data_IF_434470648090
#
_entry.id   IF_434470648090
#
_cell.length_a   1.000
_cell.length_b   1.000
_cell.length_c   1.000
_cell.angle_alpha   90.00
_cell.angle_beta   90.00
_cell.angle_gamma   90.00
#
_symmetry.space_group_name_H-M   'P 1'
#
loop_
_entity.id
_entity.type
_entity.pdbx_description
1 polymer ?
#
# COMPACT_ATOMS: atom_id res chain seq x y z
N UNK A 1 -15.25 14.43 -7.83
CA UNK A 1 -15.77 13.27 -7.85
C UNK A 1 -14.78 11.85 -8.11
N UNK A 2 -15.22 10.84 -7.63
CA UNK A 2 -14.01 9.40 -7.94
C UNK A 2 -14.30 8.89 -8.71
N UNK A 3 -12.94 8.74 -9.90
CA UNK A 3 -12.91 7.94 -10.94
C UNK A 3 -12.24 6.32 -10.26
N UNK A 4 -13.01 5.61 -10.13
CA UNK A 4 -12.57 3.93 -10.31
C UNK A 4 -11.55 3.86 -9.15
N UNK A 5 -12.26 4.06 -7.78
CA UNK A 5 -11.70 3.66 -6.87
C UNK A 5 -11.10 2.42 -6.06
N UNK A 6 -9.63 2.23 -6.04
CA UNK A 6 -8.96 1.08 -5.71
C UNK A 6 -9.00 0.46 -4.11
N UNK A 7 -9.21 1.30 -3.44
CA UNK A 7 -9.48 0.80 -1.74
C UNK A 7 -10.18 2.09 -1.09
N UNK A 8 -10.45 1.95 0.58
CA UNK A 8 -10.82 2.82 0.67
C UNK A 8 -10.35 2.37 2.87
N UNK A 9 -10.25 2.95 3.85
CA UNK A 9 -9.56 2.90 5.02
C UNK A 9 -10.33 3.60 5.69
N UNK A 10 -11.02 3.78 7.02
CA UNK A 10 -11.20 4.17 7.94
C UNK A 10 -10.32 4.66 9.21
N UNK A 11 -9.56 5.98 9.50
CA UNK A 11 -8.85 6.06 10.22
C UNK A 11 -9.98 6.78 11.88
N UNK A 12 -10.30 5.74 12.78
CA UNK A 12 -11.08 6.28 13.64
C UNK A 12 -10.66 7.10 14.69
N UNK A 13 -9.35 6.96 14.67
CA UNK A 13 -8.67 8.01 15.66
C UNK A 13 -9.09 10.00 15.10
N UNK A 14 -9.19 10.03 14.07
CA UNK A 14 -9.45 11.41 13.12
C UNK A 14 -11.27 11.62 12.67
N UNK A 15 -11.98 10.27 12.68
CA UNK A 15 -12.98 10.05 12.02
C UNK A 15 -12.78 10.37 10.57
N UNK A 16 -11.83 10.02 9.72
CA UNK A 16 -11.69 10.24 8.36
C UNK A 16 -11.87 8.71 7.75
N UNK A 17 -11.85 8.88 6.60
CA UNK A 17 -11.91 8.04 5.31
C UNK A 17 -10.74 8.32 4.57
N UNK A 18 -9.99 7.60 4.14
CA UNK A 18 -8.68 7.46 3.46
C UNK A 18 -9.37 6.95 1.74
N UNK A 19 -9.34 7.40 1.18
CA UNK A 19 -9.72 6.71 -0.33
C UNK A 19 -8.53 6.45 -1.33
N UNK A 20 -8.08 5.58 -1.96
CA UNK A 20 -7.52 5.19 -3.15
C UNK A 20 -8.02 5.03 -4.05
N UNK A 21 -7.90 6.37 -4.92
CA UNK A 21 -9.01 6.81 -5.96
C UNK A 21 -7.66 6.77 -7.39
N UNK A 22 -7.60 5.72 -7.88
CA UNK A 22 -6.49 5.36 -8.82
C UNK A 22 -6.55 4.71 -9.92
N UNK A 23 -7.63 3.97 -10.42
CA UNK A 23 -7.64 3.37 -11.82
C UNK A 23 -7.47 4.36 -12.60
N UNK A 24 -8.71 5.37 -12.39
CA UNK A 24 -8.86 6.62 -13.20
C UNK A 24 -8.69 7.81 -12.80
N UNK A 25 -8.44 7.87 -11.61
CA UNK A 25 -7.70 9.36 -10.94
C UNK A 25 -6.36 8.63 -11.18
N UNK A 26 -5.25 9.85 -10.15
CA UNK A 26 -4.16 9.42 -9.47
C UNK A 26 -3.78 10.01 -8.13
N UNK A 27 -4.80 9.57 -7.24
CA UNK A 27 -4.32 10.71 -5.87
C UNK A 27 -5.00 9.43 -4.76
N UNK A 28 -5.13 10.18 -3.44
CA UNK A 28 -5.38 9.79 -2.00
C UNK A 28 -6.26 11.30 -2.24
N UNK A 29 -7.23 10.78 -1.78
CA UNK A 29 -8.56 11.54 -1.13
C UNK A 29 -8.84 11.51 0.33
N UNK A 30 -9.22 12.46 1.13
CA UNK A 30 -9.47 12.36 2.55
C UNK A 30 -11.01 12.55 3.01
N UNK A 31 -12.26 12.18 3.39
CA UNK A 31 -13.25 12.53 3.31
C UNK A 31 -13.83 12.15 5.37
N UNK A 32 -14.69 13.13 5.47
CA UNK A 32 -15.17 12.78 6.53
C UNK A 32 -15.86 11.34 6.96
N UNK A 33 -15.63 10.89 7.59
CA UNK A 33 -16.50 9.49 7.79
C UNK A 33 -17.92 9.24 7.91
N UNK A 34 -18.13 10.21 8.58
CA UNK A 34 -19.57 9.83 9.00
C UNK A 34 -20.53 10.78 7.91
N UNK A 35 -20.08 11.94 7.26
CA UNK A 35 -21.01 12.33 6.62
C UNK A 35 -20.12 12.49 5.09
N UNK A 36 -19.26 11.97 4.47
CA UNK A 36 -18.78 11.91 3.23
C UNK A 36 -17.71 13.23 2.92
N UNK A 37 -18.41 14.08 3.58
CA UNK A 37 -17.68 15.44 3.15
C UNK A 37 -15.79 15.45 2.88
N UNK A 38 -15.83 16.14 1.91
CA UNK A 38 -14.28 16.42 0.90
C UNK A 38 -13.75 16.88 2.28
N UNK A 39 -12.68 16.51 2.63
CA UNK A 39 -11.43 17.30 3.56
C UNK A 39 -10.07 17.77 2.70
N UNK A 40 -9.64 16.27 2.00
CA UNK A 40 -8.15 17.20 1.55
C UNK A 40 -7.98 16.13 0.23
N UNK A 41 -7.23 16.52 -0.13
CA UNK A 41 -6.86 15.55 -1.78
C UNK A 41 -4.93 15.54 -1.57
N UNK A 42 -4.28 14.53 -1.82
CA UNK A 42 -3.07 14.86 -2.97
C UNK A 42 -2.82 13.99 -4.08
N UNK A 43 -1.76 14.32 -4.36
CA UNK A 43 -0.49 13.36 -5.45
C UNK A 43 0.67 12.70 -5.04
N UNK A 44 1.43 11.85 -5.94
CA UNK A 44 2.54 11.84 -5.45
C UNK A 44 3.79 12.66 -4.78
N UNK A 45 4.08 12.61 -4.07
CA UNK A 45 5.05 13.64 -2.99
C UNK A 45 4.54 14.71 -2.09
N UNK A 46 2.93 14.46 -2.38
CA UNK A 46 2.11 15.86 -1.22
C UNK A 46 1.90 16.75 -2.44
N UNK A 47 2.03 16.47 -3.77
CA UNK A 47 1.87 17.38 -4.94
C UNK A 47 0.08 17.66 -5.27
N UNK A 48 -0.10 18.50 -6.08
CA UNK A 48 -1.26 18.88 -6.12
C UNK A 48 -1.88 17.31 -7.39
N UNK A 49 -3.28 16.76 -7.07
CA UNK A 49 -3.07 15.46 -8.17
C UNK A 49 -3.53 15.80 -9.39
N UNK A 50 -2.86 15.60 -10.36
CA UNK A 50 -3.20 15.46 -11.50
C UNK A 50 -4.11 14.24 -12.57
N UNK A 51 -5.30 14.42 -12.42
CA UNK A 51 -6.21 13.59 -12.98
C UNK A 51 -6.69 13.28 -14.45
N UNK A 52 -5.49 12.66 -14.99
CA UNK A 52 -5.45 12.98 -16.26
C UNK A 52 -5.48 11.18 -16.58
N UNK A 53 -6.70 10.91 -16.90
CA UNK A 53 -7.09 9.21 -16.93
C UNK A 53 -6.23 8.22 -18.03
N UNK A 54 -4.62 7.92 -17.62
CA UNK A 54 -3.43 7.93 -18.62
C UNK A 54 -2.82 7.22 -17.08
N UNK A 55 -3.39 6.07 -17.27
CA UNK A 55 -2.39 4.70 -16.59
C UNK A 55 -1.14 3.86 -17.39
N UNK A 56 -0.11 4.38 -17.64
CA UNK A 56 0.76 3.57 -18.91
C UNK A 56 0.84 2.24 -18.09
N UNK A 57 0.67 1.02 -18.80
CA UNK A 57 1.47 -0.39 -17.99
C UNK A 57 3.08 0.15 -18.25
N UNK A 58 3.52 0.25 -16.98
CA UNK A 58 5.02 -0.11 -17.07
C UNK A 58 5.85 -1.49 -17.39
N UNK A 59 6.49 -1.79 -17.93
CA UNK A 59 7.49 -3.00 -18.02
C UNK A 59 8.10 -2.88 -17.45
N UNK A 60 9.01 -4.08 -16.71
CA UNK A 60 9.86 -4.47 -15.38
C UNK A 60 10.90 -3.78 -15.87
N UNK A 61 11.54 -3.57 -17.62
CA UNK A 61 12.78 -3.01 -17.71
C UNK A 61 12.60 -1.43 -17.71
N UNK A 62 11.54 -0.67 -17.60
CA UNK A 62 11.35 0.77 -18.08
C UNK A 62 10.82 1.75 -16.48
N UNK A 63 11.03 0.85 -15.56
CA UNK A 63 11.07 1.34 -14.21
C UNK A 63 12.21 2.95 -14.35
N UNK A 64 12.36 3.94 -14.44
CA UNK A 64 13.76 4.49 -14.18
C UNK A 64 13.60 4.71 -12.89
N UNK A 65 15.41 4.30 -12.77
CA UNK A 65 16.35 4.91 -11.22
C UNK A 65 16.02 6.14 -10.46
N UNK A 66 15.89 5.92 -9.55
CA UNK A 66 15.50 7.49 -8.59
C UNK A 66 14.51 7.33 -7.91
N UNK A 67 13.44 8.32 -7.77
CA UNK A 67 12.54 8.13 -6.79
C UNK A 67 11.23 8.21 -7.33
N UNK A 68 11.30 7.82 -8.94
CA UNK A 68 10.06 7.78 -9.63
C UNK A 68 9.02 8.93 -10.08
N UNK A 69 8.01 8.72 -10.99
CA UNK A 69 7.33 9.99 -11.66
C UNK A 69 7.03 10.83 -10.22
N UNK A 70 6.78 12.29 -10.72
CA UNK A 70 6.03 13.26 -10.09
C UNK A 70 4.35 13.04 -9.75
N UNK A 71 3.79 12.05 -10.42
CA UNK A 71 2.50 11.90 -10.44
C UNK A 71 2.11 10.05 -10.02
N UNK A 72 1.16 10.12 -9.19
CA UNK A 72 1.03 8.70 -9.07
C UNK A 72 0.51 7.76 -9.86
N UNK A 73 1.04 6.94 -10.33
CA UNK A 73 0.62 6.01 -11.72
C UNK A 73 -1.21 5.14 -11.42
N UNK A 74 -0.72 4.26 -10.60
CA UNK A 74 -2.07 3.28 -10.31
C UNK A 74 -2.08 3.13 -8.32
N UNK A 75 -2.99 4.48 -7.60
CA UNK A 75 -3.09 4.13 -6.37
C UNK A 75 -3.51 3.02 -6.20
N UNK A 76 -3.45 1.36 -5.51
CA UNK A 76 -4.18 0.71 -5.68
C UNK A 76 -4.25 0.14 -4.23
N UNK A 77 -3.85 0.31 -3.55
CA UNK A 77 -4.47 0.44 -1.70
C UNK A 77 -3.47 1.48 -1.11
N UNK A 78 -4.23 1.62 -0.11
CA UNK A 78 -3.20 2.06 1.32
C UNK A 78 -3.89 1.61 2.36
N UNK A 79 -2.84 2.16 3.79
CA UNK A 79 -2.94 1.83 4.92
C UNK A 79 -2.12 2.97 5.87
N UNK A 80 -3.46 3.53 7.36
CA UNK A 80 -3.43 4.36 8.00
C UNK A 80 -2.68 3.70 8.98
N UNK A 81 -1.16 4.10 9.61
CA UNK A 81 -0.76 3.65 11.20
C UNK A 81 -1.50 4.04 11.76
N UNK A 82 -1.40 3.38 13.47
CA UNK A 82 -1.39 4.08 14.56
C UNK A 82 -1.10 5.17 15.09
N UNK A 83 0.11 5.31 14.54
CA UNK A 83 1.00 7.02 14.91
C UNK A 83 0.72 7.86 13.18
N UNK A 84 -0.20 7.39 12.77
CA UNK A 84 -0.72 8.76 11.73
C UNK A 84 0.10 8.85 10.53
N UNK A 85 0.95 7.52 10.07
CA UNK A 85 1.60 7.96 8.93
C UNK A 85 0.42 6.98 7.43
N UNK A 86 0.44 7.57 6.46
CA UNK A 86 -0.15 6.51 5.27
C UNK A 86 0.45 5.73 4.42
N UNK A 87 0.54 4.67 4.27
CA UNK A 87 1.22 3.64 3.37
C UNK A 87 0.42 4.07 1.87
N UNK A 88 0.87 4.28 1.23
CA UNK A 88 -0.06 4.53 -0.24
C UNK A 88 0.83 3.50 -1.46
N UNK A 89 0.29 2.41 -1.49
CA UNK A 89 0.78 1.14 -2.62
C UNK A 89 0.77 2.34 -4.52
N UNK A 90 1.67 2.67 -5.01
CA UNK A 90 1.67 3.04 -6.65
C UNK A 90 1.70 1.98 -7.14
N UNK A 91 1.42 1.05 -7.69
CA UNK A 91 1.52 0.05 -8.59
C UNK A 91 1.97 -0.07 -9.39
N UNK A 92 1.79 0.71 -10.67
CA UNK A 92 2.76 0.59 -11.38
C UNK A 92 4.12 1.55 -11.72
N UNK A 93 4.37 2.43 -11.31
CA UNK A 93 5.57 2.87 -10.32
C UNK A 93 6.32 1.96 -9.32
N UNK A 94 6.27 0.78 -8.81
CA UNK A 94 6.37 -0.18 -8.10
C UNK A 94 7.42 0.77 -6.79
N UNK A 95 6.38 1.13 -5.95
CA UNK A 95 6.53 2.34 -4.78
C UNK A 95 5.17 1.66 -3.73
N UNK A 96 6.04 1.65 -2.30
CA UNK A 96 5.27 2.72 -1.30
C UNK A 96 5.65 4.03 -0.93
N UNK A 97 4.98 5.07 -1.05
CA UNK A 97 4.89 6.40 -0.66
C UNK A 97 4.59 6.50 0.74
N UNK A 98 4.93 7.07 1.75
CA UNK A 98 4.66 7.25 2.98
C UNK A 98 4.23 8.56 3.58
N UNK A 99 3.63 9.07 3.67
CA UNK A 99 2.47 10.33 4.00
C UNK A 99 2.70 10.34 5.44
N UNK A 100 2.30 11.85 5.57
CA UNK A 100 1.96 12.80 7.15
C UNK A 100 0.36 12.44 7.00
N UNK A 101 -0.41 12.14 8.16
CA UNK A 101 -2.21 11.71 7.91
C UNK A 101 -2.74 13.06 7.02
N UNK A 102 -2.16 14.42 7.02
CA UNK A 102 -2.36 15.95 6.47
C UNK A 102 -2.00 15.56 4.75
N UNK A 103 -0.86 14.59 4.24
CA UNK A 103 -0.42 14.14 3.25
C UNK A 103 0.65 14.86 2.76
N UNK A 104 1.51 15.10 4.13
CA UNK A 104 2.84 15.61 3.38
C UNK A 104 4.03 14.51 3.03
N UNK A 105 4.47 14.70 2.35
CA UNK A 105 5.53 13.30 2.21
C UNK A 105 6.46 13.42 2.89
N UNK A 106 6.91 11.64 3.38
CA UNK A 106 8.01 11.51 4.15
C UNK A 106 8.92 10.92 3.89
N UNK A 107 8.55 9.22 3.53
CA UNK A 107 9.60 8.47 2.51
C UNK A 107 9.07 7.79 1.84
N UNK A 108 9.78 7.01 0.65
CA UNK A 108 9.16 5.73 0.20
C UNK A 108 9.86 4.30 -0.11
N UNK A 109 9.40 3.33 -0.58
CA UNK A 109 10.18 1.96 -0.87
C UNK A 109 10.00 1.70 -2.30
N UNK A 110 11.22 1.34 -3.06
CA UNK A 110 11.01 1.27 -4.32
C UNK A 110 11.60 -0.15 -4.49
N UNK A 111 10.48 -0.83 -5.53
CA UNK A 111 10.86 -2.25 -6.02
C UNK A 111 11.37 -2.52 -7.17
N UNK A 112 12.20 -2.66 -8.06
CA UNK A 112 12.44 -2.41 -9.08
C UNK A 112 12.32 -4.18 -9.66
N UNK A 113 12.93 -5.30 -9.23
CA UNK A 113 13.31 -6.11 -9.36
C UNK A 113 12.31 -7.11 -9.57
N UNK A 114 11.09 -6.70 -9.38
CA UNK A 114 9.70 -7.74 -9.15
C UNK A 114 8.48 -6.42 -9.22
N UNK A 115 7.52 -7.02 -9.87
CA UNK A 115 6.03 -6.46 -9.58
C UNK A 115 5.89 -6.36 -8.24
N UNK A 116 5.39 -4.87 -7.56
CA UNK A 116 5.46 -3.89 -6.47
C UNK A 116 4.55 -2.89 -6.44
N UNK A 117 3.94 -1.98 -6.36
CA UNK A 117 2.91 -2.46 -4.61
C UNK A 117 1.74 -2.91 -4.99
N UNK A 118 1.29 -3.86 -5.32
CA UNK A 118 -0.30 -3.80 -5.45
C UNK A 118 -1.17 -3.98 -4.30
N UNK A 119 -0.37 -3.99 -2.95
CA UNK A 119 -1.16 -3.85 -1.92
C UNK A 119 -0.57 -3.60 -0.54
N UNK A 120 -0.72 -2.70 0.95
CA UNK A 120 -0.10 -3.12 1.34
C UNK A 120 -0.86 -3.26 2.68
N UNK A 121 -0.39 -4.10 3.69
CA UNK A 121 -1.15 -4.23 5.24
C UNK A 121 0.04 -4.00 6.45
N UNK A 122 -0.49 -3.51 7.80
CA UNK A 122 0.33 -3.49 8.85
C UNK A 122 0.35 -4.41 9.73
N UNK A 123 1.12 -5.11 10.61
CA UNK A 123 1.15 -6.11 11.41
C UNK A 123 0.15 -5.31 12.33
N UNK A 124 -0.83 -6.20 13.30
CA UNK A 124 -1.64 -5.57 14.33
C UNK A 124 -0.73 -5.78 15.93
N UNK A 125 0.38 -5.81 16.06
CA UNK A 125 1.32 -5.54 17.04
C UNK A 125 0.96 -4.46 17.59
N UNK A 126 1.55 -4.15 18.41
CA UNK A 126 1.14 -2.24 19.38
C UNK A 126 2.20 -1.49 18.31
N UNK A 127 3.33 -1.69 18.22
CA UNK A 127 4.03 -1.03 17.45
C UNK A 127 3.83 -0.89 16.09
N UNK A 128 3.13 -1.94 15.25
CA UNK A 128 2.67 -2.49 13.95
C UNK A 128 4.09 -2.42 13.37
N UNK A 129 4.75 -3.00 14.25
CA UNK A 129 6.22 -3.33 13.94
C UNK A 129 6.93 -3.60 12.19
N UNK A 130 5.88 -4.37 11.34
CA UNK A 130 6.00 -4.77 10.18
C UNK A 130 4.91 -4.29 8.89
N UNK A 131 5.73 -3.82 7.92
CA UNK A 131 4.69 -3.41 6.82
C UNK A 131 4.76 -4.45 5.59
N UNK A 132 3.80 -5.28 5.47
CA UNK A 132 3.77 -5.91 4.23
C UNK A 132 3.52 -5.76 2.75
N UNK A 133 3.96 -5.89 1.86
CA UNK A 133 3.33 -5.49 0.89
C UNK A 133 3.53 -6.33 -0.65
N UNK A 134 2.07 -6.53 -1.41
CA UNK A 134 1.77 -7.46 -2.13
C UNK A 134 2.09 -7.05 -3.85
N UNK A 135 1.97 -7.99 -4.49
CA UNK A 135 1.91 -7.38 -6.09
C UNK A 135 3.04 -8.15 -6.96
N UNK A 136 4.33 -9.11 -6.06
CA UNK A 136 5.33 -9.77 -6.78
C UNK A 136 5.13 -10.98 -6.39
N UNK A 137 6.35 -12.47 -6.79
CA UNK A 137 6.08 -13.46 -6.43
C UNK A 137 5.27 -13.95 -5.02
N UNK A 138 5.81 -12.90 -4.01
CA UNK A 138 5.15 -13.39 -2.29
C UNK A 138 4.86 -12.02 -1.86
N UNK A 139 4.52 -11.99 -0.87
CA UNK A 139 4.39 -10.73 0.63
C UNK A 139 5.71 -10.11 1.15
N UNK A 140 6.45 -8.82 0.54
CA UNK A 140 7.10 -8.68 1.04
C UNK A 140 7.61 -8.09 2.65
N UNK A 141 8.25 -8.15 3.36
CA UNK A 141 7.71 -7.53 4.61
C UNK A 141 8.98 -6.66 5.17
N UNK A 142 8.60 -5.63 5.77
CA UNK A 142 9.59 -4.49 5.89
C UNK A 142 9.59 -3.74 7.10
N UNK A 143 11.16 -3.89 8.06
CA UNK A 143 10.35 -3.09 9.38
C UNK A 143 10.03 -1.82 8.76
N UNK A 144 8.72 -1.21 9.46
CA UNK A 144 8.03 -0.60 9.25
C UNK A 144 8.32 1.71 9.61
N UNK A 145 9.47 0.65 10.92
CA UNK A 145 9.78 2.45 10.94
C UNK A 145 10.70 3.11 10.35
N UNK A 146 12.13 1.77 10.18
CA UNK A 146 13.51 2.20 9.02
C UNK A 146 12.93 2.34 7.14
N UNK A 147 11.75 1.20 7.36
CA UNK A 147 11.20 1.32 5.83
C UNK A 147 12.78 -0.10 5.39
N UNK A 148 13.41 -0.63 6.46
CA UNK A 148 14.09 -1.71 5.95
C UNK A 148 13.36 -3.06 5.66
N UNK A 149 14.11 -3.57 4.47
CA UNK A 149 13.52 -5.10 3.77
C UNK A 149 13.87 -5.70 4.77
N UNK A 150 13.10 -6.53 5.35
CA UNK A 150 13.37 -8.19 6.08
C UNK A 150 13.15 -9.22 5.76
N UNK A 151 12.55 -9.70 4.96
CA UNK A 151 12.30 -10.66 3.86
C UNK A 151 11.58 -11.23 3.29
N UNK A 152 10.72 -12.03 2.45
CA UNK A 152 9.78 -11.98 1.69
C UNK A 152 8.85 -13.35 2.30
N UNK A 153 7.60 -13.52 2.29
CA UNK A 153 6.60 -14.40 2.43
C UNK A 153 6.18 -15.68 1.13
N UNK A 154 6.89 -16.08 1.31
CA UNK A 154 6.49 -16.97 -0.31
C UNK A 154 6.85 -18.52 0.04
N UNK A 155 7.15 -19.28 -0.83
CA UNK A 155 7.09 -20.72 -1.36
C UNK A 155 5.55 -21.35 -1.67
N UNK A 156 5.85 -23.25 -1.18
CA UNK A 156 4.81 -23.86 -1.87
C UNK A 156 3.67 -23.70 -1.05
N UNK A 157 2.29 -23.29 -1.83
CA UNK A 157 1.17 -23.36 -1.10
C UNK A 157 0.78 -21.36 -1.07
N UNK A 158 1.97 -20.81 -0.66
CA UNK A 158 1.33 -19.37 -0.94
C UNK A 158 0.61 -18.73 -1.85
N UNK A 159 -0.76 -18.72 -1.46
CA UNK A 159 -1.32 -18.36 -3.03
C UNK A 159 -1.49 -16.54 -4.03
N UNK A 160 -0.37 -16.31 -4.94
CA UNK A 160 -0.73 -15.20 -5.35
C UNK A 160 0.03 -14.20 -4.97
N UNK A 161 0.26 -13.00 -5.44
CA UNK A 161 1.06 -11.84 -5.58
C UNK A 161 0.11 -11.03 -3.99
N UNK A 162 -1.07 -11.84 -3.44
CA UNK A 162 -1.44 -10.55 -2.66
C UNK A 162 -2.20 -10.02 -3.59
N UNK A 163 -3.28 -9.64 -4.05
CA UNK A 163 -4.21 -8.61 -4.54
C UNK A 163 -4.70 -7.86 -3.49
N UNK A 164 -5.04 -8.26 -2.42
CA UNK A 164 -5.53 -7.73 -1.21
C UNK A 164 -4.70 -8.73 -0.22
N UNK A 165 -4.78 -8.12 0.96
CA UNK A 165 -3.46 -8.10 2.32
C UNK A 165 -3.92 -7.68 3.03
N UNK A 166 -4.67 -8.22 4.79
CA UNK A 166 -5.08 -7.79 5.80
C UNK A 166 -4.52 -8.71 6.87
N UNK A 167 -4.01 -7.98 7.67
CA UNK A 167 -3.80 -8.72 9.23
C UNK A 167 -5.43 -8.80 10.35
N UNK A 168 -5.05 -9.71 11.28
CA UNK A 168 -6.23 -9.73 12.24
C UNK A 168 -5.33 -9.83 13.66
N UNK A 169 -5.90 -8.88 14.69
CA UNK A 169 -5.78 -9.17 16.39
C UNK A 169 -4.55 -9.85 16.66
N UNK A 170 -4.75 -11.45 16.17
CA UNK A 170 -3.53 -12.37 16.48
C UNK A 170 -2.34 -12.33 15.79
N UNK A 171 -2.55 -11.44 14.48
CA UNK A 171 -1.37 -11.17 13.92
C UNK A 171 -1.20 -12.52 12.64
N UNK A 172 -1.89 -12.93 12.44
CA UNK A 172 -2.35 -13.69 11.05
C UNK A 172 -2.32 -13.11 10.04
N UNK A 173 -1.91 -13.15 9.03
CA UNK A 173 -2.02 -12.34 7.70
C UNK A 173 -2.82 -13.26 6.59
N UNK A 174 -4.01 -12.61 6.19
CA UNK A 174 -4.85 -13.08 4.99
C UNK A 174 -4.92 -12.25 4.00
N UNK A 175 -4.34 -13.57 2.86
CA UNK A 175 -3.59 -12.62 1.09
C UNK A 175 -5.32 -13.30 0.57
N UNK A 176 -5.77 -12.38 -0.49
CA UNK A 176 -6.91 -12.83 -1.64
C UNK A 176 -5.99 -12.35 -2.55
N UNK A 177 -6.07 -13.46 -3.51
CA UNK A 177 -5.48 -13.35 -4.76
C UNK A 177 -6.66 -13.59 -5.56
N UNK A 178 -6.48 -13.17 -6.91
CA UNK A 178 -7.33 -13.03 -8.27
C UNK A 178 -6.84 -14.60 -8.86
N UNK A 179 -8.39 -15.18 -8.80
CA UNK A 179 -8.17 -16.46 -9.98
C UNK A 179 -7.67 -17.68 -8.98
N UNK A 180 -7.50 -17.36 -7.44
CA UNK A 180 -6.84 -18.27 -6.44
C UNK A 180 -7.49 -18.09 -5.25
N UNK A 181 -8.62 -17.65 -4.73
CA UNK A 181 -9.17 -17.37 -3.89
C UNK A 181 -8.72 -17.14 -2.10
N UNK A 182 -9.06 -17.10 -1.05
CA UNK A 182 -8.06 -16.74 -0.09
C UNK A 182 -7.44 -17.51 0.55
N UNK A 183 -6.12 -17.81 1.45
CA UNK A 183 -5.50 -18.12 2.51
C UNK A 183 -5.64 -17.28 3.55
N UNK A 184 -5.24 -17.81 4.61
CA UNK A 184 -4.56 -17.04 5.88
C UNK A 184 -3.17 -18.38 6.32
N UNK A 185 -1.99 -17.32 6.89
CA UNK A 185 -1.17 -17.44 7.24
C UNK A 185 -0.80 -17.13 8.35
N UNK A 186 -0.85 -18.18 9.41
CA UNK A 186 -0.53 -18.18 11.02
C UNK A 186 1.01 -17.85 11.16
N UNK A 187 0.76 -16.28 11.96
CA UNK A 187 1.90 -15.97 12.64
C UNK A 187 2.67 -16.55 13.55
N UNK A 188 3.76 -17.06 13.15
CA UNK A 188 4.93 -17.61 14.57
C UNK A 188 5.78 -17.08 14.58
N UNK A 189 5.95 -15.90 14.27
CA UNK A 189 6.94 -15.15 15.16
C UNK A 189 7.90 -15.01 13.95
N UNK A 190 9.65 -14.22 13.94
CA UNK A 190 10.60 -14.05 12.75
C UNK A 190 11.67 -14.86 13.91
N UNK A 191 12.27 -15.83 12.80
CA UNK A 191 13.57 -16.71 13.30
C UNK A 191 14.88 -16.12 12.39
N UNK A 192 15.38 -15.60 13.07
CA UNK A 192 17.11 -15.71 12.63
C UNK A 192 17.42 -16.53 12.00
N UNK A 193 17.77 -16.91 10.58
CA UNK A 193 18.87 -18.06 10.29
C UNK A 193 19.77 -17.65 10.07
N UNK A 194 20.40 -18.49 11.50
CA UNK A 194 21.81 -18.95 11.63
C UNK A 194 22.28 -19.35 10.07
#
# INVERSE_FOLDING_TARGET
>A
NFHEPADAQVHEPTNEVFIADGYGNHRVIVLDADTGEFKRMWGAFGNEPVDADNCPHISLSAVPDGPGPDQFSVVHALRVSTDGHVYVADRENRRVQVFSIDGEYIDQIIWHDAPFARNVALSHDSEQQFLYVGGGPGIRVFDRASLEYLTTIEGDGVIGPGHHIETDSAGNLYIAATGSGYQRLLFTGLESLE
#
